data_IF_648936734670
#
_entry.id   IF_648936734670
#
_cell.length_a   1.000
_cell.length_b   1.000
_cell.length_c   1.000
_cell.angle_alpha   90.00
_cell.angle_beta   90.00
_cell.angle_gamma   90.00
#
_symmetry.space_group_name_H-M   'P 1'
#
loop_
_entity.id
_entity.type
_entity.pdbx_description
1 polymer ?
#
# COMPACT_ATOMS: atom_id res chain seq x y z
N UNK A 1 31.25 1.13 20.53
CA UNK A 1 31.91 2.04 19.95
C UNK A 1 30.89 2.63 19.06
N UNK A 2 29.82 3.56 19.21
CA UNK A 2 28.47 3.90 18.54
C UNK A 2 28.80 5.06 17.67
N UNK A 3 28.86 4.09 16.21
CA UNK A 3 29.07 5.32 15.24
C UNK A 3 28.23 6.29 14.85
N UNK A 4 28.57 7.14 15.34
CA UNK A 4 27.35 8.52 15.30
C UNK A 4 27.36 9.05 13.38
N UNK A 5 26.47 8.77 13.19
CA UNK A 5 26.13 9.01 11.57
C UNK A 5 25.54 10.92 11.79
N UNK A 6 26.04 11.49 10.99
CA UNK A 6 25.39 12.95 11.05
C UNK A 6 24.59 12.67 9.99
N UNK A 7 23.02 13.09 10.02
CA UNK A 7 21.84 13.64 9.53
C UNK A 7 21.78 14.69 9.36
N UNK A 8 20.92 15.36 7.95
CA UNK A 8 20.20 16.83 7.76
C UNK A 8 19.22 16.66 8.41
N UNK A 9 18.52 17.95 8.88
CA UNK A 9 17.05 17.59 9.76
C UNK A 9 16.94 19.26 9.98
N UNK A 10 15.24 19.25 9.35
CA UNK A 10 14.47 20.36 9.77
C UNK A 10 14.76 21.17 11.66
N UNK A 11 15.08 22.35 11.08
CA UNK A 11 15.26 23.20 12.87
C UNK A 11 13.73 24.48 13.00
N UNK A 12 13.46 24.39 14.24
CA UNK A 12 12.10 25.03 14.35
C UNK A 12 13.06 26.53 14.79
N UNK A 13 12.28 27.49 14.49
CA UNK A 13 12.72 29.31 14.92
C UNK A 13 13.66 29.54 16.34
N UNK A 14 13.78 28.28 17.42
CA UNK A 14 14.82 27.98 18.62
C UNK A 14 15.81 27.15 18.21
N UNK A 15 16.05 26.98 16.91
CA UNK A 15 16.95 26.28 16.24
C UNK A 15 16.91 24.43 16.77
N UNK A 16 15.88 23.98 17.57
CA UNK A 16 15.53 22.96 17.85
C UNK A 16 15.14 22.05 16.78
N UNK A 17 16.27 20.94 16.81
CA UNK A 17 15.43 19.65 15.31
C UNK A 17 14.47 18.81 15.56
N UNK A 18 13.72 18.89 13.93
CA UNK A 18 12.41 17.87 14.34
C UNK A 18 13.12 16.76 13.94
N UNK A 19 13.25 15.79 14.70
CA UNK A 19 13.85 14.30 14.91
C UNK A 19 13.01 13.68 13.74
N UNK A 20 11.77 14.13 13.14
CA UNK A 20 11.10 12.89 12.62
C UNK A 20 11.29 13.49 11.19
N UNK A 21 12.48 14.50 11.21
CA UNK A 21 12.54 14.78 9.23
C UNK A 21 13.86 14.28 9.36
N UNK A 22 14.90 13.05 9.03
CA UNK A 22 16.23 12.91 9.30
C UNK A 22 16.56 12.63 8.16
N UNK A 23 17.66 12.98 7.07
CA UNK A 23 17.85 12.99 5.71
C UNK A 23 19.23 12.72 5.99
N UNK A 24 19.88 11.74 4.85
CA UNK A 24 20.85 11.54 5.00
C UNK A 24 21.96 12.60 3.88
N UNK A 25 20.73 12.73 3.12
CA UNK A 25 21.63 13.70 1.82
C UNK A 25 20.68 15.05 2.31
N UNK A 26 21.79 16.28 1.87
CA UNK A 26 21.17 17.54 1.96
C UNK A 26 20.43 18.33 0.77
N UNK A 27 20.44 17.04 -0.78
CA UNK A 27 19.55 17.57 -1.73
C UNK A 27 18.02 17.03 -1.45
N UNK A 28 17.99 15.77 -0.87
CA UNK A 28 16.68 15.16 -0.32
C UNK A 28 16.28 15.51 0.88
N UNK A 29 16.76 16.69 1.95
CA UNK A 29 16.10 17.23 2.49
C UNK A 29 15.50 18.53 2.10
N UNK A 30 16.19 19.21 1.02
CA UNK A 30 15.62 20.16 0.18
C UNK A 30 14.19 20.08 -0.70
N UNK A 31 14.34 18.33 -1.21
CA UNK A 31 13.24 18.30 -2.08
C UNK A 31 11.89 17.87 -1.35
N UNK A 32 12.41 17.63 -0.15
CA UNK A 32 11.20 17.49 0.71
C UNK A 32 10.56 18.39 1.64
N UNK A 33 11.14 19.20 1.77
CA UNK A 33 11.10 20.65 2.21
C UNK A 33 10.37 21.71 0.90
N UNK A 34 10.28 21.17 0.04
CA UNK A 34 9.96 22.08 -1.21
C UNK A 34 8.72 21.13 -1.19
N UNK A 35 8.69 19.86 -1.52
CA UNK A 35 7.09 19.13 -1.25
C UNK A 35 6.45 19.38 -0.45
N UNK A 36 6.77 19.56 1.02
CA UNK A 36 5.99 20.25 2.00
C UNK A 36 5.82 21.39 1.81
N UNK A 37 6.43 22.77 1.45
CA UNK A 37 5.92 23.60 1.15
C UNK A 37 4.67 23.78 0.11
N UNK A 38 4.96 22.73 -0.83
CA UNK A 38 4.11 22.76 -2.04
C UNK A 38 2.82 21.81 -2.04
N UNK A 39 2.68 21.11 -0.39
CA UNK A 39 1.49 20.62 -0.06
C UNK A 39 0.21 21.00 0.42
N UNK A 40 -0.99 21.27 0.27
CA UNK A 40 -1.90 21.78 0.65
C UNK A 40 -2.62 21.32 1.72
N UNK A 41 -2.00 19.61 2.09
CA UNK A 41 -3.08 18.66 2.38
C UNK A 41 -2.46 17.75 3.78
N UNK A 42 -0.97 18.59 4.05
CA UNK A 42 0.11 17.46 4.88
C UNK A 42 0.44 15.96 4.24
N UNK A 43 1.64 15.35 4.84
CA UNK A 43 1.68 14.53 4.66
C UNK A 43 2.45 13.62 5.60
N UNK A 44 2.09 12.34 5.60
CA UNK A 44 1.91 10.90 6.61
C UNK A 44 3.14 10.09 6.40
N UNK A 45 3.52 9.88 7.39
CA UNK A 45 4.72 9.22 7.67
C UNK A 45 4.57 8.17 8.64
N UNK A 46 4.96 6.57 8.19
CA UNK A 46 5.30 5.22 8.95
C UNK A 46 6.41 5.25 9.99
N UNK A 47 6.13 4.53 10.94
CA UNK A 47 7.64 4.36 11.40
C UNK A 47 7.51 2.56 12.02
N UNK A 48 8.42 2.22 12.09
CA UNK A 48 7.68 0.34 12.00
C UNK A 48 8.13 0.18 13.74
N UNK A 49 8.16 1.10 14.71
CA UNK A 49 8.39 0.48 16.26
C UNK A 49 7.63 0.77 17.17
N UNK A 50 6.17 0.35 16.83
CA UNK A 50 5.21 0.63 17.84
C UNK A 50 5.04 1.61 19.12
N UNK A 51 5.68 2.55 18.36
CA UNK A 51 5.46 3.81 19.07
C UNK A 51 4.04 5.03 18.22
N UNK A 52 3.18 5.37 18.29
CA UNK A 52 2.20 6.03 17.89
C UNK A 52 2.04 7.34 17.84
N UNK A 53 2.92 8.53 17.45
CA UNK A 53 2.75 10.22 17.63
C UNK A 53 1.78 9.97 16.76
N UNK A 54 0.75 11.00 16.83
CA UNK A 54 -0.42 11.06 15.94
C UNK A 54 -0.05 12.36 15.59
N UNK A 55 -0.59 12.36 14.12
CA UNK A 55 -0.23 14.01 12.83
C UNK A 55 -1.80 14.59 13.42
N UNK A 56 -1.88 15.35 14.36
CA UNK A 56 -3.42 16.42 14.63
C UNK A 56 -2.72 17.54 13.41
N UNK A 57 -1.46 17.49 13.45
CA UNK A 57 -1.36 18.92 12.53
C UNK A 57 -0.48 18.32 11.49
N UNK A 58 -0.09 19.24 10.45
CA UNK A 58 1.11 19.21 9.51
C UNK A 58 2.29 19.46 9.84
N UNK A 59 3.46 20.11 9.36
CA UNK A 59 4.62 20.51 9.89
C UNK A 59 3.59 21.79 10.67
N UNK A 60 4.15 21.79 11.86
CA UNK A 60 3.54 23.01 12.77
C UNK A 60 3.83 24.37 11.91
N UNK A 61 2.41 24.96 12.17
CA UNK A 61 2.21 26.11 11.25
C UNK A 61 3.52 27.32 11.60
N UNK A 62 3.99 27.09 12.68
CA UNK A 62 5.30 27.87 12.91
C UNK A 62 6.50 27.73 12.12
N UNK A 63 6.53 26.68 11.30
CA UNK A 63 7.68 26.36 10.19
C UNK A 63 7.37 26.69 8.83
N UNK A 64 6.35 26.92 8.61
CA UNK A 64 5.68 27.08 6.74
C UNK A 64 4.94 28.86 7.11
N UNK A 65 4.55 29.49 8.01
CA UNK A 65 4.31 31.03 8.15
C UNK A 65 5.31 31.87 7.29
N UNK A 66 4.13 32.58 6.24
CA UNK A 66 4.87 33.19 5.33
C UNK A 66 5.36 34.16 5.73
N UNK A 67 6.64 34.58 5.60
CA UNK A 67 7.60 35.39 5.93
C UNK A 67 9.12 34.78 6.57
N UNK A 68 9.02 33.69 7.01
CA UNK A 68 10.39 32.97 7.40
C UNK A 68 10.77 31.84 7.10
N UNK A 69 12.35 31.77 7.23
CA UNK A 69 12.89 31.00 6.20
C UNK A 69 12.94 29.57 7.05
N UNK A 70 12.14 28.30 6.64
CA UNK A 70 12.75 27.14 7.11
C UNK A 70 14.32 26.63 6.39
N UNK A 71 15.42 26.51 7.48
CA UNK A 71 16.52 26.08 7.42
C UNK A 71 16.94 24.14 7.40
N UNK A 72 17.46 24.14 6.91
CA UNK A 72 17.91 22.97 7.02
C UNK A 72 19.96 23.28 7.34
N UNK A 73 19.63 22.05 8.62
CA UNK A 73 20.70 22.14 9.21
C UNK A 73 21.55 20.45 9.42
N UNK A 74 22.79 20.60 8.89
CA UNK A 74 23.79 19.18 9.30
C UNK A 74 24.52 18.91 10.84
N UNK A 75 24.34 17.81 11.34
CA UNK A 75 24.27 18.13 12.42
C UNK A 75 23.12 17.17 13.71
N UNK A 76 22.17 16.81 12.66
CA UNK A 76 21.17 16.21 13.90
C UNK A 76 21.53 14.62 14.38
N UNK A 77 21.85 14.75 15.73
CA UNK A 77 22.32 13.54 15.53
C UNK A 77 20.68 12.51 16.62
N UNK A 78 21.08 11.35 16.28
CA UNK A 78 19.60 10.66 16.51
C UNK A 78 20.48 8.78 16.93
N UNK A 79 20.05 8.42 17.79
CA UNK A 79 20.62 7.29 18.92
C UNK A 79 19.53 5.67 18.21
N UNK A 80 18.76 6.52 16.67
CA UNK A 80 17.70 5.18 16.38
C UNK A 80 18.27 4.72 15.37
N UNK A 81 18.60 3.62 14.91
CA UNK A 81 19.19 2.43 14.01
C UNK A 81 17.96 2.65 12.79
N UNK A 82 17.85 3.60 11.66
CA UNK A 82 17.47 4.34 10.50
C UNK A 82 17.93 2.84 9.58
N UNK A 83 16.52 2.24 8.81
CA UNK A 83 16.80 1.26 7.64
C UNK A 83 15.66 1.67 6.62
N UNK A 84 16.39 1.56 5.24
CA UNK A 84 15.26 1.55 4.10
C UNK A 84 14.29 0.87 4.11
N UNK A 85 13.06 1.32 4.31
CA UNK A 85 12.03 -0.56 3.61
C UNK A 85 12.24 -0.55 2.48
N UNK A 86 11.95 -1.96 2.11
CA UNK A 86 12.44 -2.16 0.81
C UNK A 86 10.71 -2.72 0.90
N UNK A 87 10.02 -1.94 -0.25
CA UNK A 87 8.68 -2.19 -0.72
C UNK A 87 8.83 -3.24 -1.61
N UNK A 88 8.11 -3.69 -1.69
CA UNK A 88 6.85 -4.95 -2.64
C UNK A 88 7.55 -5.29 -3.75
N UNK A 89 9.21 -5.78 -3.77
CA UNK A 89 9.74 -6.41 -4.86
C UNK A 89 10.06 -7.83 -4.98
N UNK A 90 9.62 -8.44 -3.75
CA UNK A 90 9.78 -9.65 -3.18
C UNK A 90 8.00 -10.42 -3.31
N UNK A 91 6.90 -10.02 -3.74
CA UNK A 91 6.14 -10.73 -4.30
C UNK A 91 6.06 -11.32 -5.61
N UNK A 92 6.88 -12.90 -5.61
CA UNK A 92 6.99 -13.52 -6.63
C UNK A 92 5.34 -14.21 -7.38
N UNK A 93 4.97 -13.24 -8.69
CA UNK A 93 4.00 -13.35 -9.10
C UNK A 93 3.67 -14.63 -9.59
N UNK A 94 4.21 -15.57 -9.53
CA UNK A 94 4.65 -16.82 -10.31
C UNK A 94 3.79 -17.76 -9.45
N UNK A 95 4.13 -17.44 -7.67
CA UNK A 95 3.13 -18.51 -6.82
C UNK A 95 1.90 -17.86 -7.03
N UNK A 96 1.09 -16.60 -7.53
CA UNK A 96 -0.21 -16.69 -7.19
C UNK A 96 -1.05 -17.13 -8.87
N UNK A 97 -0.37 -17.56 -9.22
CA UNK A 97 -1.42 -17.87 -10.39
C UNK A 97 -1.14 -19.65 -10.75
N UNK A 98 -1.03 -20.77 -10.04
CA UNK A 98 -0.76 -21.99 -9.67
C UNK A 98 -2.11 -22.51 -9.96
N UNK A 99 -3.28 -22.08 -10.29
CA UNK A 99 -4.02 -23.29 -10.63
C UNK A 99 -5.59 -22.52 -11.40
N UNK A 100 -5.25 -23.07 -12.56
CA UNK A 100 -6.69 -23.21 -14.00
C UNK A 100 -7.25 -23.94 -13.38
N UNK A 101 -8.63 -23.72 -12.84
CA UNK A 101 -9.96 -24.59 -13.47
C UNK A 101 -9.94 -24.47 -14.58
N UNK A 102 -10.28 -25.67 -15.46
CA UNK A 102 -11.05 -25.89 -16.04
C UNK A 102 -12.58 -25.43 -16.08
N UNK A 103 -13.50 -24.58 -16.50
CA UNK A 103 -14.81 -24.81 -16.59
C UNK A 103 -14.97 -25.62 -17.92
N UNK A 104 -16.13 -26.24 -17.47
CA UNK A 104 -16.78 -27.02 -18.99
C UNK A 104 -17.91 -26.11 -19.60
N UNK A 105 -18.26 -24.60 -19.39
CA UNK A 105 -19.24 -24.12 -20.19
C UNK A 105 -18.86 -23.68 -21.43
N UNK A 106 -17.35 -23.47 -21.66
CA UNK A 106 -17.38 -22.84 -23.02
C UNK A 106 -16.38 -23.50 -23.83
N UNK A 107 -17.04 -24.15 -24.48
CA UNK A 107 -16.27 -25.20 -25.47
C UNK A 107 -15.43 -24.09 -26.43
N UNK A 108 -14.34 -23.37 -26.44
CA UNK A 108 -13.84 -22.51 -26.93
C UNK A 108 -12.33 -22.82 -27.44
N UNK A 109 -12.12 -23.58 -28.69
CA UNK A 109 -10.77 -23.80 -28.82
C UNK A 109 -10.51 -22.82 -29.50
N UNK A 110 -8.89 -22.30 -28.93
CA UNK A 110 -8.02 -21.24 -29.57
C UNK A 110 -6.91 -22.12 -30.17
N UNK A 111 -7.02 -21.76 -31.50
CA UNK A 111 -5.63 -22.67 -32.59
C UNK A 111 -4.35 -21.50 -31.87
N UNK A 112 -3.95 -22.64 -31.61
CA UNK A 112 -2.15 -22.57 -31.68
C UNK A 112 -1.89 -22.52 -32.88
N UNK A 113 -1.69 -22.30 -34.14
CA UNK A 113 -0.89 -22.33 -34.97
C UNK A 113 0.08 -21.60 -35.02
N UNK A 114 1.18 -21.83 -34.38
CA UNK A 114 2.79 -21.91 -34.48
C UNK A 114 3.30 -21.73 -36.06
N UNK A 115 3.11 -20.19 -36.31
CA UNK A 115 3.82 -20.04 -37.82
C UNK A 115 5.15 -20.29 -37.42
N UNK A 116 6.27 -21.14 -37.54
CA UNK A 116 6.92 -21.85 -37.26
C UNK A 116 7.58 -21.14 -38.46
N UNK A 117 8.30 -19.63 -38.44
CA UNK A 117 9.48 -19.30 -39.04
C UNK A 117 11.26 -19.99 -38.72
N UNK A 118 11.54 -20.63 -39.24
CA UNK A 118 12.94 -20.78 -38.87
C UNK A 118 13.55 -20.18 -38.91
N UNK A 119 14.27 -19.54 -38.00
CA UNK A 119 15.68 -18.73 -37.65
C UNK A 119 16.29 -19.92 -36.82
N UNK A 120 17.52 -20.58 -38.02
CA UNK A 120 18.36 -21.58 -37.30
C UNK A 120 19.34 -20.70 -36.85
N UNK A 121 19.38 -20.75 -35.67
CA UNK A 121 20.28 -20.05 -34.45
C UNK A 121 21.34 -21.31 -34.31
N UNK A 122 22.52 -21.76 -34.70
CA UNK A 122 23.78 -22.70 -34.68
C UNK A 122 23.60 -22.73 -32.62
N UNK A 123 23.77 -23.82 -32.37
CA UNK A 123 24.04 -23.95 -30.87
C UNK A 123 25.52 -24.15 -30.60
N UNK A 124 25.56 -23.14 -29.63
CA UNK A 124 26.99 -22.67 -29.34
C UNK A 124 27.18 -23.82 -28.26
N UNK A 125 28.27 -24.42 -29.01
CA UNK A 125 29.56 -25.81 -28.14
C UNK A 125 29.79 -24.74 -26.70
N UNK A 126 29.29 -25.10 -25.65
CA UNK A 126 30.37 -25.27 -24.30
C UNK A 126 31.29 -25.81 -24.34
N UNK A 127 32.72 -25.48 -23.70
CA UNK A 127 33.86 -26.20 -23.36
C UNK A 127 33.39 -27.36 -22.28
N UNK A 128 33.33 -28.45 -22.62
CA UNK A 128 33.17 -30.05 -21.93
C UNK A 128 34.56 -29.32 -20.09
N UNK A 129 33.52 -28.91 -19.30
CA UNK A 129 34.44 -29.07 -18.24
C UNK A 129 35.39 -30.43 -17.63
N UNK A 130 36.61 -30.13 -17.17
CA UNK A 130 37.33 -31.35 -16.34
C UNK A 130 36.64 -32.27 -15.92
N UNK A 131 36.44 -33.21 -15.92
CA UNK A 131 35.66 -34.70 -14.68
C UNK A 131 36.91 -34.92 -14.14
N UNK A 132 36.94 -34.04 -12.68
CA UNK A 132 37.76 -33.98 -11.24
C UNK A 132 37.54 -35.71 -10.86
N UNK A 133 38.69 -37.09 -10.85
CA UNK A 133 38.21 -37.97 -10.31
C UNK A 133 38.36 -37.70 -8.73
N UNK A 134 37.09 -38.34 -8.49
CA UNK A 134 36.34 -38.42 -7.14
C UNK A 134 37.03 -40.19 -6.87
N UNK A 135 38.63 -40.12 -6.82
CA UNK A 135 39.07 -41.11 -5.83
C UNK A 135 39.95 -40.93 -4.80
N UNK A 136 39.35 -40.79 -3.33
CA UNK A 136 40.27 -41.23 -2.07
C UNK A 136 39.13 -41.43 -0.89
N UNK A 137 39.47 -42.44 -0.83
CA UNK A 137 38.82 -43.17 0.49
C UNK A 137 39.79 -42.66 1.75
N UNK A 138 38.45 -41.62 2.71
CA UNK A 138 39.13 -40.89 3.64
C UNK A 138 38.38 -41.92 4.69
N UNK A 139 39.80 -42.29 5.86
CA UNK A 139 39.50 -43.30 7.01
C UNK A 139 38.15 -43.01 7.86
N UNK A 140 37.95 -43.61 8.21
CA UNK A 140 36.73 -43.09 9.81
C UNK A 140 37.30 -42.35 10.40
N UNK A 141 37.51 -40.43 10.43
CA UNK A 141 38.04 -39.92 11.53
C UNK A 141 37.27 -40.25 12.64
N UNK A 142 37.31 -40.88 13.74
CA UNK A 142 36.94 -40.47 14.91
C UNK A 142 36.54 -39.48 15.58
N UNK A 143 35.22 -39.27 16.13
CA UNK A 143 34.73 -38.15 16.90
C UNK A 143 35.34 -37.84 17.72
N UNK A 144 36.51 -37.43 17.79
CA UNK A 144 37.47 -36.41 18.57
C UNK A 144 36.22 -35.17 18.84
N UNK A 145 36.07 -34.89 20.34
CA UNK A 145 34.84 -34.14 20.74
C UNK A 145 35.39 -32.23 19.93
N UNK A 146 34.47 -32.10 19.40
CA UNK A 146 34.80 -30.68 19.16
C UNK A 146 34.93 -29.95 20.17
N UNK A 147 34.82 -29.83 21.16
CA UNK A 147 35.19 -29.21 22.47
C UNK A 147 36.97 -28.79 22.44
N UNK A 148 37.95 -29.71 21.86
CA UNK A 148 39.22 -29.47 21.54
C UNK A 148 39.29 -28.97 20.29
N UNK A 149 38.54 -28.40 19.19
CA UNK A 149 39.64 -28.06 17.70
C UNK A 149 39.83 -26.93 18.08
N UNK A 150 41.26 -26.47 17.89
CA UNK A 150 41.59 -25.28 17.52
C UNK A 150 41.28 -24.00 17.27
N UNK A 151 40.28 -24.43 16.18
CA UNK A 151 39.16 -23.25 15.35
C UNK A 151 38.33 -22.50 16.80
N UNK A 152 38.55 -23.18 18.13
CA UNK A 152 37.59 -22.30 19.24
C UNK A 152 38.49 -21.09 19.44
N UNK A 153 39.81 -21.26 19.37
CA UNK A 153 40.48 -19.86 19.85
C UNK A 153 40.01 -18.36 19.57
N UNK A 154 39.20 -17.85 20.39
CA UNK A 154 38.81 -16.33 20.28
C UNK A 154 39.45 -15.33 19.19
N UNK A 155 40.66 -15.65 18.95
CA UNK A 155 41.24 -14.65 17.64
C UNK A 155 40.99 -15.12 16.57
N UNK A 156 41.15 -16.24 16.28
CA UNK A 156 41.01 -16.74 14.80
C UNK A 156 39.47 -16.68 14.42
N UNK A 157 38.50 -17.07 15.12
CA UNK A 157 36.91 -17.03 15.22
C UNK A 157 36.74 -15.34 14.57
N UNK A 158 36.93 -14.32 14.97
CA UNK A 158 37.22 -12.85 15.07
C UNK A 158 38.02 -12.73 13.31
N UNK A 159 39.24 -13.21 13.03
CA UNK A 159 39.74 -12.99 12.03
C UNK A 159 39.04 -13.85 10.28
N UNK A 160 38.63 -14.64 10.88
CA UNK A 160 37.32 -15.76 10.02
C UNK A 160 36.15 -14.88 9.45
N UNK A 161 35.73 -14.29 11.05
CA UNK A 161 34.05 -13.83 10.77
C UNK A 161 34.53 -12.44 9.74
N UNK A 162 35.88 -11.57 9.97
CA UNK A 162 35.78 -10.19 9.42
C UNK A 162 36.52 -10.05 8.30
N UNK A 163 37.17 -11.65 7.58
CA UNK A 163 37.04 -11.45 6.32
C UNK A 163 36.25 -12.20 5.78
N UNK A 164 35.38 -13.29 6.08
CA UNK A 164 33.75 -13.10 5.27
C UNK A 164 32.86 -12.11 5.49
N UNK A 165 32.97 -10.94 6.25
CA UNK A 165 32.41 -9.80 5.87
C UNK A 165 32.62 -8.81 4.55
N UNK A 166 34.18 -9.04 5.12
CA UNK A 166 34.77 -8.38 3.46
C UNK A 166 34.59 -8.60 2.38
N UNK A 167 34.86 -9.44 2.32
CA UNK A 167 34.39 -10.81 0.67
C UNK A 167 32.79 -10.24 0.50
N UNK A 168 31.98 -10.31 1.43
CA UNK A 168 30.51 -10.39 1.42
C UNK A 168 29.98 -8.78 0.75
N UNK A 169 30.74 -7.69 1.60
CA UNK A 169 30.79 -6.66 1.54
C UNK A 169 31.50 -6.21 -0.52
N UNK A 170 32.42 -6.53 -0.55
CA UNK A 170 33.05 -6.45 -1.85
C UNK A 170 32.22 -7.36 -3.00
N UNK A 171 31.46 -8.39 -2.91
CA UNK A 171 30.44 -9.05 -3.70
C UNK A 171 29.85 -8.06 -3.76
N UNK A 172 28.76 -7.80 -2.91
CA UNK A 172 27.82 -6.96 -2.83
C UNK A 172 27.85 -5.61 -3.88
N UNK A 173 29.14 -4.80 -3.49
CA UNK A 173 29.10 -3.58 -4.16
C UNK A 173 29.74 -3.62 -5.41
N UNK A 174 30.38 -4.64 -5.87
CA UNK A 174 30.30 -5.50 -7.78
C UNK A 174 29.04 -5.61 -8.20
N UNK A 175 28.58 -6.10 -7.43
CA UNK A 175 27.29 -6.74 -8.03
C UNK A 175 25.93 -5.33 -8.33
N UNK A 176 26.15 -4.34 -7.75
CA UNK A 176 25.15 -3.50 -7.11
C UNK A 176 25.50 -1.98 -8.01
N UNK A 177 27.00 -2.21 -8.53
CA UNK A 177 27.34 -1.52 -9.72
C UNK A 177 27.13 -1.70 -11.03
N UNK A 178 26.99 -2.86 -10.86
CA UNK A 178 26.71 -3.57 -12.87
C UNK A 178 25.21 -3.79 -12.73
N UNK A 179 24.73 -3.69 -11.50
CA UNK A 179 22.56 -3.94 -11.63
C UNK A 179 22.66 -2.38 -12.44
N UNK A 180 23.58 -1.66 -11.79
CA UNK A 180 22.63 0.00 -12.26
C UNK A 180 23.18 0.37 -13.13
N UNK A 181 24.10 0.30 -13.74
CA UNK A 181 24.51 0.54 -15.11
C UNK A 181 24.06 0.01 -15.57
N UNK A 182 23.09 -0.91 -15.95
CA UNK A 182 22.68 -1.84 -17.11
C UNK A 182 21.50 -2.06 -16.62
N UNK A 183 20.39 -0.96 -15.57
CA UNK A 183 18.91 -0.65 -15.77
C UNK A 183 19.26 0.80 -16.14
N UNK A 184 20.08 1.59 -16.17
CA UNK A 184 20.29 3.18 -17.24
C UNK A 184 20.37 2.63 -18.42
N UNK A 185 21.21 1.53 -18.81
CA UNK A 185 21.30 1.46 -20.39
C UNK A 185 19.69 0.94 -20.80
N UNK A 186 19.36 -0.05 -19.91
CA UNK A 186 17.47 -0.86 -20.55
C UNK A 186 16.47 0.70 -20.61
N UNK A 187 16.51 1.51 -19.69
CA UNK A 187 15.68 2.47 -19.80
C UNK A 187 15.89 3.59 -20.74
N UNK A 188 17.24 3.75 -20.88
CA UNK A 188 17.23 4.82 -22.59
C UNK A 188 17.13 3.57 -24.21
N UNK A 189 17.71 2.54 -23.87
CA UNK A 189 16.99 1.81 -25.18
C UNK A 189 15.73 1.55 -25.79
N UNK A 190 14.99 2.29 -23.86
CA UNK A 190 13.21 1.66 -24.14
C UNK A 190 13.20 2.79 -24.47
N UNK A 191 13.27 3.90 -24.30
CA UNK A 191 12.80 4.75 -24.40
C UNK A 191 13.79 5.60 -25.86
N UNK A 192 14.42 5.43 -26.36
CA UNK A 192 14.90 5.53 -27.98
C UNK A 192 13.93 4.65 -28.62
N UNK A 193 13.87 3.39 -28.79
CA UNK A 193 12.41 2.44 -29.25
C UNK A 193 11.39 3.34 -29.09
N UNK A 194 10.99 3.76 -28.33
CA UNK A 194 9.43 4.60 -27.95
C UNK A 194 9.52 5.77 -29.30
N UNK A 195 10.54 6.58 -28.89
CA UNK A 195 10.61 7.24 -29.68
C UNK A 195 10.55 7.32 -31.39
N UNK A 196 11.62 6.36 -31.36
CA UNK A 196 11.37 5.83 -32.74
C UNK A 196 10.39 5.42 -33.57
N UNK A 197 9.00 4.20 -32.32
CA UNK A 197 7.88 4.37 -32.90
C UNK A 197 7.12 5.00 -33.43
N UNK A 198 7.17 6.23 -32.20
CA UNK A 198 6.12 7.11 -32.41
C UNK A 198 6.89 8.34 -33.66
N UNK A 199 7.70 8.59 -33.69
CA UNK A 199 8.52 8.84 -34.94
C UNK A 199 7.88 8.47 -36.78
N UNK A 200 8.16 7.17 -36.23
CA UNK A 200 7.82 6.01 -38.05
C UNK A 200 6.11 6.22 -37.89
N UNK A 201 5.60 6.35 -36.52
CA UNK A 201 3.97 6.82 -36.69
C UNK A 201 3.37 8.20 -37.30
N UNK A 202 4.03 9.24 -36.67
CA UNK A 202 3.97 10.65 -37.02
C UNK A 202 5.07 10.91 -38.54
N UNK A 203 5.10 10.22 -39.36
CA UNK A 203 6.12 10.08 -40.82
C UNK A 203 5.01 9.45 -41.60
N UNK A 204 4.21 7.95 -41.08
CA UNK A 204 3.43 7.69 -42.17
C UNK A 204 1.82 8.89 -42.05
N UNK A 205 1.71 9.14 -41.45
CA UNK A 205 0.36 9.81 -41.27
C UNK A 205 0.80 11.66 -41.73
N UNK A 206 -0.08 11.87 -42.85
CA UNK A 206 0.21 13.31 -43.57
C UNK A 206 -0.78 14.02 -42.53
N UNK A 207 -0.35 15.03 -42.87
CA UNK A 207 -1.24 16.87 -42.13
C UNK A 207 -2.95 16.42 -41.87
N UNK A 208 -3.87 15.83 -43.25
CA UNK A 208 -4.75 15.25 -43.52
C UNK A 208 -5.23 14.59 -42.22
N UNK A 209 -4.03 13.30 -41.79
CA UNK A 209 -4.83 12.61 -40.89
C UNK A 209 -4.50 13.06 -39.49
N UNK A 210 -3.76 14.67 -39.26
CA UNK A 210 -4.23 14.95 -37.89
C UNK A 210 -5.33 15.50 -37.31
N UNK A 211 -6.15 15.90 -38.42
CA UNK A 211 -7.28 16.18 -38.22
C UNK A 211 -8.50 14.69 -37.70
N UNK A 212 -7.68 13.97 -38.58
CA UNK A 212 -9.09 12.80 -38.35
C UNK A 212 -8.17 11.98 -36.68
N UNK A 213 -7.08 11.83 -36.35
CA UNK A 213 -6.35 11.70 -35.42
C UNK A 213 -6.89 12.41 -34.04
N UNK A 214 -6.89 13.87 -34.38
CA UNK A 214 -7.59 14.69 -33.22
C UNK A 214 -9.42 14.46 -33.19
N UNK A 215 -9.83 14.46 -34.22
CA UNK A 215 -11.04 13.70 -34.04
C UNK A 215 -11.43 12.16 -33.74
N UNK A 216 -10.78 11.15 -33.34
CA UNK A 216 -10.73 9.97 -33.18
C UNK A 216 -10.20 10.06 -31.78
N UNK A 217 -9.19 11.15 -31.40
CA UNK A 217 -9.28 10.81 -29.76
C UNK A 217 -9.83 11.57 -28.99
N UNK A 218 -10.84 12.36 -29.25
CA UNK A 218 -12.06 13.35 -28.99
C UNK A 218 -13.19 12.13 -28.62
N UNK A 219 -13.68 11.35 -29.77
CA UNK A 219 -14.38 10.35 -29.76
C UNK A 219 -14.27 9.38 -28.79
N UNK A 220 -13.02 9.10 -28.82
CA UNK A 220 -12.48 7.64 -27.60
C UNK A 220 -12.22 8.12 -26.47
N UNK A 221 -11.86 9.30 -26.34
CA UNK A 221 -12.02 10.06 -24.67
C UNK A 221 -13.47 9.86 -23.88
N UNK A 222 -14.37 10.06 -24.60
CA UNK A 222 -15.95 10.55 -24.32
C UNK A 222 -16.58 8.74 -24.54
N UNK A 223 -16.25 8.10 -25.18
CA UNK A 223 -16.50 6.72 -25.14
C UNK A 223 -15.97 5.81 -24.42
N UNK A 224 -14.45 6.12 -23.70
CA UNK A 224 -13.71 5.85 -22.25
C UNK A 224 -14.80 6.35 -21.36
N UNK A 225 -15.08 7.43 -20.92
CA UNK A 225 -15.37 7.95 -19.70
C UNK A 225 -16.65 7.71 -19.79
N UNK A 226 -17.71 7.88 -20.72
CA UNK A 226 -18.93 7.09 -20.79
C UNK A 226 -18.78 5.38 -20.55
N UNK A 227 -18.06 4.58 -20.86
CA UNK A 227 -18.22 3.19 -20.79
C UNK A 227 -18.02 3.17 -19.08
N UNK A 228 -16.61 4.05 -18.14
CA UNK A 228 -16.71 3.93 -17.10
C UNK A 228 -17.48 4.56 -16.09
N UNK A 229 -18.05 5.87 -16.59
CA UNK A 229 -19.48 5.81 -16.04
C UNK A 229 -20.18 5.05 -15.94
N UNK A 230 -20.72 4.26 -17.47
CA UNK A 230 -21.52 2.73 -16.86
C UNK A 230 -21.08 1.66 -16.76
N UNK A 231 -19.57 1.04 -16.48
CA UNK A 231 -19.60 0.38 -14.94
C UNK A 231 -19.47 0.98 -13.83
N UNK A 232 -19.11 2.14 -13.42
CA UNK A 232 -19.30 2.84 -11.92
C UNK A 232 -20.70 2.48 -11.86
N UNK A 233 -21.91 3.14 -12.74
CA UNK A 233 -23.02 2.78 -12.28
C UNK A 233 -23.18 1.19 -11.74
N UNK A 234 -23.27 0.30 -13.10
CA UNK A 234 -23.28 -1.22 -13.05
C UNK A 234 -22.82 -1.89 -11.81
N UNK A 235 -21.98 -1.28 -11.05
CA UNK A 235 -21.45 -1.67 -9.83
C UNK A 235 -21.94 -1.49 -9.21
N UNK A 236 -22.40 -0.06 -8.99
CA UNK A 236 -22.96 0.57 -7.67
C UNK A 236 -24.82 -0.14 -7.52
N UNK A 237 -25.45 -0.19 -8.78
CA UNK A 237 -26.53 -1.43 -8.50
C UNK A 237 -26.13 -2.45 -8.55
N UNK A 238 -25.23 -3.27 -8.40
CA UNK A 238 -25.64 -4.75 -8.24
C UNK A 238 -25.10 -4.48 -6.09
N UNK A 239 -24.15 -3.68 -6.02
CA UNK A 239 -23.61 -3.66 -4.79
C UNK A 239 -24.66 -2.84 -4.17
N UNK A 240 -25.92 -2.05 -4.23
CA UNK A 240 -27.01 -1.84 -3.92
C UNK A 240 -27.72 -3.26 -3.68
N UNK A 241 -28.06 -4.11 -4.78
CA UNK A 241 -28.82 -5.19 -4.36
C UNK A 241 -28.20 -6.11 -3.44
N UNK A 242 -26.92 -6.23 -3.21
CA UNK A 242 -26.28 -7.19 -2.09
C UNK A 242 -26.55 -6.37 -0.56
N UNK A 243 -26.32 -5.09 -0.59
CA UNK A 243 -26.76 -4.44 0.87
C UNK A 243 -28.14 -4.39 0.89
N UNK A 244 -28.95 -4.23 -0.03
CA UNK A 244 -30.60 -4.56 0.63
C UNK A 244 -30.86 -5.71 1.16
N UNK A 245 -30.41 -6.71 0.38
CA UNK A 245 -30.28 -8.34 0.84
C UNK A 245 -30.26 -8.71 2.45
N UNK A 246 -29.05 -7.85 2.99
CA UNK A 246 -28.80 -7.29 4.48
C UNK A 246 -29.74 -6.82 5.08
N UNK A 247 -30.39 -5.14 4.60
CA UNK A 247 -30.67 -4.10 5.31
C UNK A 247 -32.14 -4.09 5.37
N UNK A 248 -32.70 -5.02 4.65
CA UNK A 248 -34.18 -4.82 4.19
C UNK A 248 -34.76 -4.89 5.69
N UNK A 249 -36.39 -3.91 5.57
CA UNK A 249 -37.27 -3.76 6.47
C UNK A 249 -35.97 -3.49 8.09
N UNK A 250 -34.89 -2.66 7.69
CA UNK A 250 -34.59 -2.49 9.01
C UNK A 250 -34.32 0.02 8.61
N UNK A 251 -34.24 0.70 9.67
CA UNK A 251 -34.07 1.99 9.52
C UNK A 251 -32.78 2.37 8.56
N UNK A 252 -32.38 1.57 8.57
CA UNK A 252 -30.85 1.84 7.28
C UNK A 252 -31.08 1.53 5.72
N UNK A 253 -32.32 0.70 5.47
CA UNK A 253 -33.26 0.40 4.19
C UNK A 253 -32.90 1.90 2.89
N UNK A 254 -32.86 2.94 3.39
CA UNK A 254 -33.23 4.12 2.44
C UNK A 254 -31.70 4.68 2.60
N UNK A 255 -30.82 4.33 3.17
CA UNK A 255 -29.07 4.18 3.05
C UNK A 255 -28.54 3.38 2.00
N UNK A 256 -29.07 2.27 1.38
CA UNK A 256 -28.60 1.39 0.38
C UNK A 256 -28.41 1.70 -0.80
N UNK A 257 -28.89 3.07 -1.50
CA UNK A 257 -28.26 3.65 -2.56
C UNK A 257 -27.07 5.15 -2.31
N UNK A 258 -26.57 5.53 -1.21
CA UNK A 258 -25.65 6.36 -0.17
C UNK A 258 -25.03 5.61 -0.23
N UNK A 259 -24.69 4.05 0.46
CA UNK A 259 -23.78 2.86 0.98
C UNK A 259 -23.55 2.25 -0.70
N UNK A 260 -24.17 2.23 -1.46
CA UNK A 260 -23.28 1.31 -2.66
C UNK A 260 -22.60 2.45 -3.34
N UNK A 261 -22.68 3.99 -3.19
CA UNK A 261 -21.74 4.68 -4.07
C UNK A 261 -20.31 4.70 -3.19
N UNK A 262 -20.26 4.15 -1.90
CA UNK A 262 -18.67 3.78 -1.72
C UNK A 262 -18.09 2.68 -2.15
N UNK A 263 -17.00 2.38 -1.56
CA UNK A 263 -16.20 1.57 -2.28
C UNK A 263 -16.74 0.59 -0.92
N UNK A 264 -16.49 -0.94 -1.91
CA UNK A 264 -17.52 -1.94 -1.58
C UNK A 264 -16.48 -2.68 -0.36
N UNK A 265 -15.46 -2.11 0.23
CA UNK A 265 -14.81 -2.76 1.46
C UNK A 265 -15.42 -1.71 2.30
N UNK A 266 -16.06 -0.18 1.79
CA UNK A 266 -16.04 0.65 2.81
C UNK A 266 -17.52 0.32 3.11
N UNK A 267 -18.49 0.12 1.78
CA UNK A 267 -19.68 -0.43 2.23
C UNK A 267 -19.75 -1.44 3.44
N UNK A 268 -19.07 -2.81 3.02
CA UNK A 268 -18.93 -3.63 4.00
C UNK A 268 -19.06 -3.25 5.51
N UNK A 269 -17.89 -2.27 5.61
CA UNK A 269 -17.47 -1.87 6.77
C UNK A 269 -18.72 -1.14 7.52
N UNK A 270 -19.49 -0.06 6.42
CA UNK A 270 -20.77 0.49 6.98
C UNK A 270 -21.96 -0.71 7.53
N UNK A 271 -21.69 -1.24 6.80
CA UNK A 271 -23.33 -2.39 7.12
C UNK A 271 -22.82 -3.31 8.63
N UNK A 272 -21.22 -3.51 8.28
CA UNK A 272 -20.89 -4.58 9.75
C UNK A 272 -20.58 -3.81 11.20
N UNK A 273 -20.24 -2.68 11.16
CA UNK A 273 -19.81 -1.67 12.19
C UNK A 273 -22.03 -1.26 12.57
N UNK A 274 -22.46 -0.81 11.30
CA UNK A 274 -24.19 -1.13 12.05
C UNK A 274 -24.45 -1.78 12.37
N UNK A 275 -24.42 -3.00 11.78
CA UNK A 275 -25.33 -3.84 12.61
C UNK A 275 -24.58 -4.52 13.84
N UNK A 276 -23.57 -4.31 14.34
CA UNK A 276 -23.31 -4.42 15.59
C UNK A 276 -23.39 -3.13 16.47
N UNK A 277 -23.30 -1.61 16.24
CA UNK A 277 -23.26 -0.61 17.19
C UNK A 277 -24.96 -0.34 17.12
N UNK A 278 -25.80 -0.99 16.38
CA UNK A 278 -27.27 0.22 16.19
C UNK A 278 -28.42 -1.54 15.87
N UNK A 279 -27.91 -2.68 15.24
CA UNK A 279 -28.58 -3.70 15.19
C UNK A 279 -29.31 -3.17 13.93
N UNK A 280 -28.64 -2.44 12.55
CA UNK A 280 -28.72 -1.54 11.68
C UNK A 280 -29.73 -0.43 11.90
N UNK A 281 -29.84 0.02 12.45
CA UNK A 281 -30.68 1.31 13.21
C UNK A 281 -31.92 1.02 13.97
N UNK A 282 -32.16 -0.15 14.21
CA UNK A 282 -33.31 -0.57 15.20
C UNK A 282 -32.77 0.35 16.71
N UNK A 283 -31.77 0.37 16.99
CA UNK A 283 -31.64 0.73 18.36
C UNK A 283 -30.50 2.35 18.16
N UNK A 284 -30.90 3.40 18.25
CA UNK A 284 -30.74 4.52 17.75
C UNK A 284 -30.65 5.57 18.85
N UNK A 285 -29.38 7.26 19.02
CA UNK A 285 -29.14 7.57 19.69
C UNK A 285 -30.61 8.56 18.92
N UNK A 286 -31.50 9.04 19.91
CA UNK A 286 -32.53 10.18 19.17
C UNK A 286 -32.02 11.55 20.17
N UNK A 287 -32.43 12.71 19.34
CA UNK A 287 -32.36 14.25 19.63
C UNK A 287 -34.27 14.13 19.53
N UNK A 288 -35.02 14.92 20.76
CA UNK A 288 -36.07 15.44 21.03
C UNK A 288 -36.95 13.94 20.43
N UNK A 289 -36.54 12.72 20.82
CA UNK A 289 -37.52 11.52 20.04
C UNK A 289 -37.48 11.50 18.36
N UNK A 290 -36.61 12.45 17.93
CA UNK A 290 -35.93 12.05 16.45
C UNK A 290 -34.73 11.23 16.21
N UNK A 291 -34.94 10.39 15.14
CA UNK A 291 -33.81 9.58 14.80
C UNK A 291 -32.57 10.96 14.79
N UNK A 292 -31.31 10.18 14.82
CA UNK A 292 -29.83 10.85 14.77
C UNK A 292 -28.95 10.63 13.49
N UNK A 293 -29.76 9.68 12.78
CA UNK A 293 -29.07 9.34 11.83
C UNK A 293 -27.16 8.23 11.97
N UNK A 294 -27.56 8.44 13.15
CA UNK A 294 -25.99 7.88 13.82
C UNK A 294 -26.10 6.23 14.41
N UNK A 295 -25.90 5.21 13.50
CA UNK A 295 -25.95 3.61 13.33
C UNK A 295 -24.55 3.29 13.36
N UNK A 296 -23.64 3.86 13.72
CA UNK A 296 -22.01 3.35 13.73
C UNK A 296 -21.70 4.04 15.67
N UNK A 297 -22.32 4.26 15.99
CA UNK A 297 -21.92 4.78 17.81
C UNK A 297 -20.59 5.85 17.34
N UNK A 298 -21.22 7.12 16.22
CA UNK A 298 -20.25 7.63 15.97
C UNK A 298 -20.46 8.56 17.42
N UNK A 299 -19.20 9.60 17.71
CA UNK A 299 -19.11 10.43 18.67
C UNK A 299 -18.16 11.82 18.46
N UNK A 300 -18.21 12.24 17.05
CA UNK A 300 -17.59 13.28 16.25
C UNK A 300 -18.57 14.50 17.81
N UNK A 301 -17.84 15.63 18.25
CA UNK A 301 -19.11 16.83 18.49
C UNK A 301 -19.28 17.67 17.29
N UNK A 302 -20.67 18.06 17.69
CA UNK A 302 -21.85 18.94 16.70
C UNK A 302 -22.32 19.70 17.20
N UNK A 303 -23.16 20.48 16.69
CA UNK A 303 -23.66 21.41 17.58
C UNK A 303 -25.45 20.62 18.04
N UNK A 304 -25.78 19.57 17.01
CA UNK A 304 -26.59 18.24 17.70
C UNK A 304 -25.77 17.05 17.86
N UNK A 305 -26.57 16.82 19.30
CA UNK A 305 -26.03 15.95 19.73
C UNK A 305 -26.82 14.61 20.83
N UNK A 306 -27.10 13.62 20.23
CA UNK A 306 -28.27 12.60 20.47
C UNK A 306 -27.78 11.83 21.86
N UNK A 307 -28.74 11.23 22.42
CA UNK A 307 -28.61 10.52 23.61
C UNK A 307 -27.22 9.89 23.52
N UNK A 308 -26.64 9.59 25.05
CA UNK A 308 -25.23 9.79 25.05
C UNK A 308 -24.44 9.83 24.60
N UNK A 309 -24.02 11.15 24.14
CA UNK A 309 -22.90 11.97 23.39
C UNK A 309 -22.36 11.51 22.02
N UNK A 310 -24.02 10.91 21.86
CA UNK A 310 -23.50 10.49 19.96
C UNK A 310 -23.90 11.22 18.91
N UNK A 311 -22.98 11.67 18.01
CA UNK A 311 -23.42 12.75 16.97
C UNK A 311 -24.60 12.92 16.40
N UNK A 312 -25.46 13.47 16.48
CA UNK A 312 -27.02 13.78 15.62
C UNK A 312 -26.46 13.99 14.52
N UNK A 313 -26.65 13.32 13.52
CA UNK A 313 -26.90 14.03 11.73
C UNK A 313 -27.78 14.74 11.41
N UNK A 314 -27.41 15.59 10.39
CA UNK A 314 -28.19 16.34 9.90
C UNK A 314 -29.02 15.65 8.43
N UNK A 315 -28.26 14.68 8.10
CA UNK A 315 -29.46 13.48 7.01
C UNK A 315 -28.92 12.16 6.93
N UNK A 316 -29.26 11.18 5.89
CA UNK A 316 -28.76 10.07 5.83
C UNK A 316 -27.11 10.60 4.89
N UNK A 317 -27.14 11.57 4.33
CA UNK A 317 -26.00 11.63 3.18
C UNK A 317 -25.17 12.19 4.28
N UNK A 318 -24.96 13.17 5.09
CA UNK A 318 -23.97 13.97 6.08
C UNK A 318 -23.43 13.09 7.14
N UNK A 319 -24.87 11.77 7.62
CA UNK A 319 -23.96 10.76 7.98
C UNK A 319 -22.93 10.04 7.34
N UNK A 320 -23.31 9.67 6.14
CA UNK A 320 -22.74 8.55 5.15
C UNK A 320 -21.18 9.57 5.13
N UNK A 321 -21.50 10.62 4.60
CA UNK A 321 -20.45 11.61 4.00
C UNK A 321 -18.97 11.23 5.13
N UNK A 322 -20.01 11.47 6.26
CA UNK A 322 -19.01 11.65 7.41
C UNK A 322 -18.16 10.33 7.83
N UNK A 323 -19.16 9.26 8.34
CA UNK A 323 -19.04 8.17 8.72
C UNK A 323 -17.79 7.14 7.54
N UNK A 324 -18.65 7.42 6.28
CA UNK A 324 -18.01 6.40 5.17
C UNK A 324 -16.62 7.22 4.55
N UNK A 325 -16.90 8.32 5.33
CA UNK A 325 -15.40 9.28 4.49
C UNK A 325 -14.50 8.95 5.52
N UNK A 326 -14.45 9.04 6.76
CA UNK A 326 -13.97 8.19 7.79
C UNK A 326 -13.42 6.96 7.67
N UNK A 327 -14.10 6.16 7.26
CA UNK A 327 -13.61 4.56 7.05
C UNK A 327 -12.85 4.32 5.88
N UNK A 328 -13.35 5.23 4.76
CA UNK A 328 -12.32 5.52 3.51
C UNK A 328 -11.02 5.74 3.88
N UNK A 329 -10.53 6.53 4.81
CA UNK A 329 -9.18 7.06 5.43
C UNK A 329 -8.75 5.96 5.92
N UNK A 330 -9.11 4.95 6.83
CA UNK A 330 -9.02 4.31 7.64
C UNK A 330 -8.30 3.17 6.37
N UNK A 331 -9.78 2.05 5.63
CA UNK A 331 -8.96 1.94 4.53
C UNK A 331 -7.85 2.18 3.63
N UNK A 332 -7.75 3.61 3.51
CA UNK A 332 -6.79 3.99 2.45
C UNK A 332 -5.15 3.68 3.41
N UNK A 333 -5.36 4.02 4.47
CA UNK A 333 -4.17 3.61 5.64
C UNK A 333 -3.59 2.03 6.03
N UNK A 334 -4.30 0.81 5.38
CA UNK A 334 -4.16 -0.50 5.13
C UNK A 334 -4.92 -1.12 6.38
N UNK A 335 -6.07 0.09 7.34
CA UNK A 335 -6.99 -0.58 8.06
C UNK A 335 -8.21 -1.23 7.11
N UNK A 336 -8.02 -2.55 6.82
CA UNK A 336 -8.94 -2.72 5.97
C UNK A 336 -9.67 -4.43 6.10
N UNK A 337 -9.36 -4.80 7.54
CA UNK A 337 -9.68 -5.86 7.89
C UNK A 337 -11.07 -5.44 8.82
N UNK A 338 -11.72 -6.45 9.90
CA UNK A 338 -12.61 -6.44 10.33
C UNK A 338 -11.51 -6.18 12.08
N UNK A 339 -10.55 -6.78 11.98
CA UNK A 339 -9.17 -7.31 13.70
C UNK A 339 -8.94 -5.83 13.11
N UNK A 340 -8.11 -5.04 12.30
CA UNK A 340 -7.92 -4.09 12.38
C UNK A 340 -8.37 -2.57 12.67
N UNK A 341 -10.05 -2.74 12.20
CA UNK A 341 -10.87 -1.39 12.48
C UNK A 341 -11.61 -1.70 13.44
N UNK A 342 -11.18 -2.73 14.62
CA UNK A 342 -11.35 -2.54 16.30
C UNK A 342 -11.20 -1.09 16.83
N UNK A 343 -9.99 -0.43 16.09
CA UNK A 343 -10.01 1.07 16.48
C UNK A 343 -11.20 1.92 16.24
N UNK A 344 -12.15 1.93 15.74
CA UNK A 344 -13.63 2.34 15.72
C UNK A 344 -13.89 2.50 16.88
N UNK A 345 -14.00 1.26 18.03
CA UNK A 345 -14.81 0.16 18.81
C UNK A 345 -13.66 1.32 20.28
N UNK A 346 -12.34 1.35 20.31
CA UNK A 346 -11.72 1.42 21.54
C UNK A 346 -10.35 2.29 21.25
N UNK A 347 -10.28 3.55 19.71
CA UNK A 347 -9.24 4.03 19.42
C UNK A 347 -8.05 2.94 19.54
N UNK A 348 -6.97 3.80 20.28
CA UNK A 348 -5.75 3.38 20.15
C UNK A 348 -5.22 2.10 21.36
N UNK A 349 -6.47 2.17 22.36
CA UNK A 349 -6.27 1.47 23.42
C UNK A 349 -6.96 0.50 23.47
N UNK A 350 -7.00 -0.61 22.37
CA UNK A 350 -7.92 -1.62 22.50
C UNK A 350 -7.47 -2.92 22.81
N UNK A 351 -6.12 -3.02 23.70
CA UNK A 351 -5.78 -4.29 24.33
C UNK A 351 -6.15 -4.52 26.06
N UNK A 352 -6.91 -3.42 26.29
CA UNK A 352 -8.11 -3.76 27.90
C UNK A 352 -9.12 -4.06 27.88
N UNK A 353 -9.49 -3.51 26.20
CA UNK A 353 -10.73 -3.79 25.77
C UNK A 353 -11.60 -5.46 25.92
N UNK A 354 -12.41 -6.00 27.05
CA UNK A 354 -12.63 -7.83 26.85
C UNK A 354 -13.65 -7.78 25.53
N UNK A 355 -14.29 -6.59 25.02
CA UNK A 355 -15.39 -6.77 24.01
C UNK A 355 -14.82 -6.57 22.85
N UNK A 356 -13.90 -6.46 22.60
CA UNK A 356 -13.12 -6.14 21.07
C UNK A 356 -12.85 -7.27 20.72
N UNK A 357 -12.53 -8.44 20.86
CA UNK A 357 -12.54 -9.81 20.07
C UNK A 357 -14.02 -10.09 19.94
N UNK A 358 -15.50 -10.00 20.59
CA UNK A 358 -16.62 -10.22 20.41
C UNK A 358 -17.02 -9.34 19.27
N UNK A 359 -16.65 -7.55 19.31
CA UNK A 359 -17.34 -7.19 18.52
C UNK A 359 -16.72 -7.29 16.74
N UNK A 360 -14.97 -7.80 17.06
CA UNK A 360 -14.39 -8.03 15.69
C UNK A 360 -15.53 -9.15 14.71
N UNK A 361 -15.62 -10.26 15.59
CA UNK A 361 -16.24 -11.42 15.16
C UNK A 361 -17.94 -10.64 14.72
N UNK A 362 -18.45 -10.11 15.31
CA UNK A 362 -19.66 -9.49 14.75
C UNK A 362 -19.45 -9.06 13.68
N UNK A 363 -18.43 -8.04 13.65
CA UNK A 363 -18.70 -6.81 12.51
C UNK A 363 -17.78 -7.85 11.26
N UNK A 364 -17.14 -8.47 11.44
CA UNK A 364 -16.86 -9.31 10.48
C UNK A 364 -17.70 -10.67 9.72
N UNK A 365 -18.43 -11.20 10.38
CA UNK A 365 -20.05 -11.95 9.93
C UNK A 365 -20.71 -11.35 8.76
N UNK A 366 -20.86 -9.91 8.58
CA UNK A 366 -21.47 -8.94 7.66
C UNK A 366 -19.97 -8.10 6.88
N UNK A 367 -19.16 -7.79 6.85
CA UNK A 367 -18.22 -7.38 6.34
C UNK A 367 -18.16 -8.73 5.48
N UNK A 368 -17.77 -9.70 5.94
CA UNK A 368 -17.44 -10.74 4.75
C UNK A 368 -18.83 -11.26 3.62
N UNK A 369 -20.03 -10.82 4.03
CA UNK A 369 -20.94 -10.96 3.27
C UNK A 369 -21.13 -10.37 2.56
N UNK A 370 -20.46 -9.00 2.12
CA UNK A 370 -20.25 -7.72 1.30
C UNK A 370 -18.92 -8.18 0.79
N UNK A 371 -18.04 -8.03 1.46
CA UNK A 371 -16.48 -8.05 0.57
C UNK A 371 -16.38 -9.17 -0.04
N UNK A 372 -16.47 -10.51 0.10
CA UNK A 372 -16.37 -11.65 -0.61
C UNK A 372 -17.01 -12.01 -1.66
N UNK A 373 -18.16 -11.20 -1.97
CA UNK A 373 -19.10 -11.17 -3.36
C UNK A 373 -18.58 -10.81 -4.03
N UNK A 374 -17.72 -10.13 -3.87
CA UNK A 374 -16.78 -9.12 -5.08
C UNK A 374 -15.56 -10.48 -5.86
N UNK A 375 -15.57 -11.50 -5.42
CA UNK A 375 -14.35 -12.35 -5.46
C UNK A 375 -15.03 -13.39 -6.35
N UNK A 376 -16.40 -13.39 -6.16
CA UNK A 376 -16.67 -14.82 -7.06
C UNK A 376 -17.14 -14.21 -8.89
N UNK A 377 -16.87 -13.10 -9.03
CA UNK A 377 -17.34 -12.70 -10.46
C UNK A 377 -15.83 -12.96 -11.27
#
# INVERSE_FOLDING_TARGET
>A
MKIKREFYCLVDRNNKPDLRYLFEDQAEAQRKLQQVKNSIQGETLFLPNNRRDYFVDGVQRKFIEAGQKAEIRRGCWSAVQVRKATLVDNIKPERIFQSVKKSKAYNLEYSKKRIKERATVAPIKMPSLPKIPVETSVPAFQVNSWSQSFLKTRPLTGTLATLCLIAFTSIFTINYRASSEMSDILIKAQAEAAQKSLENQTKVLGAKDKKLADQFEGKFDEFVLSSLAQFETVKAEELEGEIMKIIANSPMEKMAPLIAKQDRKVAAFLIGIAKKESNLGRRVPVLNGQDCYNYWGYRGIRDRMGTGGHTCFDSPEDAIATVGGRLQRLVQSDVDTPAEMVLWKCGSNCASDAGAAKWIKDVDMYFQKIDNNGNNG
#
